data_IF_153027907379
#
_entry.id   IF_153027907379
#
_cell.length_a   1.000
_cell.length_b   1.000
_cell.length_c   1.000
_cell.angle_alpha   90.00
_cell.angle_beta   90.00
_cell.angle_gamma   90.00
#
_symmetry.space_group_name_H-M   'P 1'
#
loop_
_entity.id
_entity.type
_entity.pdbx_description
1 polymer ?
#
# COMPACT_ATOMS: atom_id res chain seq x y z
N UNK A 1 5.17 28.17 3.11
CA UNK A 1 5.64 28.85 1.79
C UNK A 1 4.92 30.10 1.68
N UNK A 2 4.80 30.81 1.34
CA UNK A 2 4.09 32.29 1.08
C UNK A 2 4.16 31.98 -0.36
N UNK A 3 2.71 32.28 -0.97
CA UNK A 3 2.39 32.66 -2.50
C UNK A 3 2.69 34.49 -2.56
N UNK A 4 3.89 34.33 -3.81
CA UNK A 4 3.49 35.73 -4.05
C UNK A 4 2.11 36.31 -4.83
N UNK A 5 2.14 37.76 -4.51
CA UNK A 5 1.03 38.29 -4.73
C UNK A 5 1.57 38.92 -5.80
N UNK A 6 0.66 38.39 -7.28
CA UNK A 6 1.27 39.43 -8.33
C UNK A 6 0.12 40.29 -8.76
N UNK A 7 0.75 41.51 -8.34
CA UNK A 7 0.01 42.87 -9.05
C UNK A 7 0.49 43.71 -10.55
N UNK A 8 0.12 42.86 -11.25
CA UNK A 8 -0.07 43.92 -12.37
C UNK A 8 -1.49 43.98 -12.85
N UNK A 9 -2.04 45.45 -12.84
CA UNK A 9 -2.67 45.90 -13.50
C UNK A 9 -2.86 45.82 -15.63
N UNK A 10 -3.39 45.07 -15.93
CA UNK A 10 -4.09 45.65 -17.17
C UNK A 10 -4.91 46.53 -17.20
N UNK A 11 -4.76 47.88 -18.08
CA UNK A 11 -5.73 48.88 -18.22
C UNK A 11 -5.55 48.14 -20.16
N UNK A 12 -6.57 47.54 -20.08
CA UNK A 12 -7.45 47.52 -21.57
C UNK A 12 -8.40 48.74 -21.22
N UNK A 13 -7.78 49.84 -22.52
CA UNK A 13 -9.11 50.12 -23.10
C UNK A 13 -8.92 49.63 -24.66
N UNK A 14 -10.66 48.53 -24.86
CA UNK A 14 -10.99 48.09 -25.81
C UNK A 14 -11.15 49.49 -27.08
N UNK A 15 -11.30 49.00 -28.19
CA UNK A 15 -10.19 48.79 -29.64
C UNK A 15 -11.10 49.34 -30.94
N UNK A 16 -10.67 50.03 -31.63
CA UNK A 16 -11.00 50.31 -33.01
C UNK A 16 -10.19 50.95 -33.77
N UNK A 17 -9.64 50.32 -34.33
CA UNK A 17 -8.27 50.56 -35.19
C UNK A 17 -9.49 51.32 -36.64
N UNK A 18 -9.94 52.28 -36.57
CA UNK A 18 -10.83 53.21 -37.70
C UNK A 18 -11.55 54.62 -37.37
N UNK A 19 -10.15 55.13 -36.68
CA UNK A 19 -10.79 57.04 -36.16
C UNK A 19 -9.56 57.30 -37.27
N UNK A 20 -9.56 57.85 -39.02
CA UNK A 20 -8.41 58.74 -39.31
C UNK A 20 -9.03 59.99 -39.54
N UNK A 21 -9.12 60.96 -38.02
CA UNK A 21 -9.34 62.33 -37.86
C UNK A 21 -8.13 63.41 -38.17
N UNK A 22 -9.09 63.66 -39.97
CA UNK A 22 -7.76 64.51 -40.25
C UNK A 22 -7.92 65.88 -39.43
N UNK A 23 -6.73 66.60 -38.46
CA UNK A 23 -6.56 67.55 -37.93
C UNK A 23 -6.31 68.85 -38.66
N UNK A 24 -6.84 69.60 -39.39
CA UNK A 24 -6.92 71.04 -40.04
C UNK A 24 -6.21 71.89 -38.62
N UNK A 25 -4.67 71.85 -38.83
CA UNK A 25 -4.09 73.13 -38.21
C UNK A 25 -3.96 74.58 -38.95
N UNK A 26 -4.41 75.57 -38.49
CA UNK A 26 -4.62 76.83 -39.63
C UNK A 26 -2.89 77.28 -39.79
N UNK A 27 -2.60 77.65 -40.62
CA UNK A 27 -0.91 78.36 -40.97
C UNK A 27 -1.55 79.68 -40.42
N UNK A 28 -0.35 80.19 -39.30
CA UNK A 28 -0.34 81.76 -39.02
C UNK A 28 -0.35 82.61 -40.26
N UNK A 29 -1.40 83.82 -40.06
CA UNK A 29 -1.46 84.95 -41.48
C UNK A 29 -0.84 85.46 -40.53
N UNK A 30 0.85 85.44 -41.08
CA UNK A 30 1.58 86.42 -41.70
C UNK A 30 1.00 87.90 -42.54
N UNK A 31 0.60 88.61 -41.60
CA UNK A 31 0.09 90.23 -42.56
C UNK A 31 1.34 90.34 -43.63
N UNK A 32 0.93 91.15 -44.95
CA UNK A 32 1.64 91.72 -45.59
C UNK A 32 2.59 93.08 -45.09
N UNK A 33 3.80 93.07 -45.11
CA UNK A 33 4.58 94.30 -45.01
C UNK A 33 3.96 95.47 -45.64
N UNK A 34 3.67 96.61 -44.99
CA UNK A 34 3.18 98.02 -44.83
C UNK A 34 3.93 98.50 -46.09
N UNK A 35 3.92 99.26 -47.14
CA UNK A 35 4.62 100.29 -48.40
C UNK A 35 4.95 101.13 -47.44
N UNK A 36 6.44 101.38 -47.22
CA UNK A 36 6.87 102.31 -46.94
C UNK A 36 7.46 103.51 -48.35
N UNK A 37 7.56 104.43 -48.91
CA UNK A 37 8.24 104.95 -50.23
C UNK A 37 9.12 105.41 -50.02
N UNK A 38 10.40 104.97 -50.19
CA UNK A 38 11.64 105.63 -50.22
C UNK A 38 12.47 105.41 -51.37
N UNK A 39 12.79 106.61 -52.09
CA UNK A 39 13.33 106.70 -53.49
C UNK A 39 14.74 106.38 -53.65
N UNK A 40 14.89 105.77 -55.21
CA UNK A 40 16.31 106.25 -55.57
C UNK A 40 16.82 104.96 -55.92
N UNK A 41 17.01 104.11 -56.96
CA UNK A 41 18.70 103.86 -57.97
C UNK A 41 17.96 102.90 -59.06
N UNK A 42 17.65 103.24 -60.23
CA UNK A 42 17.88 102.80 -61.57
C UNK A 42 18.80 101.47 -61.56
N UNK A 43 18.47 100.10 -61.76
CA UNK A 43 18.78 99.39 -62.75
C UNK A 43 17.54 98.20 -63.50
N UNK A 44 17.29 98.41 -64.77
CA UNK A 44 17.08 97.22 -65.61
C UNK A 44 16.34 96.19 -65.38
N UNK A 45 14.92 96.64 -65.73
CA UNK A 45 13.74 95.95 -65.17
C UNK A 45 13.16 94.90 -66.46
N UNK A 46 13.59 93.66 -66.82
CA UNK A 46 12.97 92.22 -67.52
C UNK A 46 11.91 92.44 -67.03
N UNK A 47 10.93 91.86 -68.67
CA UNK A 47 9.00 91.87 -68.02
C UNK A 47 9.11 90.89 -67.53
N UNK A 48 7.98 91.43 -66.27
CA UNK A 48 7.67 90.55 -65.37
C UNK A 48 6.76 89.23 -66.17
N UNK A 49 7.27 88.11 -66.13
CA UNK A 49 6.59 87.03 -66.94
C UNK A 49 5.57 86.17 -66.32
N UNK A 50 3.93 86.88 -65.85
CA UNK A 50 3.42 85.68 -65.16
C UNK A 50 2.77 84.42 -65.71
N UNK A 51 2.99 83.91 -67.02
CA UNK A 51 2.67 82.69 -67.90
C UNK A 51 4.13 82.19 -67.07
N UNK A 52 5.36 82.12 -67.50
CA UNK A 52 6.28 81.26 -66.85
C UNK A 52 6.46 81.49 -65.58
N UNK A 53 5.77 81.82 -64.39
CA UNK A 53 5.53 81.43 -63.17
C UNK A 53 4.42 80.80 -62.54
N UNK A 54 3.24 80.79 -63.69
CA UNK A 54 2.26 79.83 -63.66
C UNK A 54 2.90 78.21 -64.71
N UNK A 55 3.23 78.23 -65.32
CA UNK A 55 4.15 77.15 -65.96
C UNK A 55 5.18 76.39 -64.61
N UNK A 56 5.91 77.39 -64.02
CA UNK A 56 7.12 76.52 -63.03
C UNK A 56 5.74 75.98 -62.03
N UNK A 57 4.78 77.02 -61.42
CA UNK A 57 4.18 75.94 -60.61
C UNK A 57 3.36 75.08 -60.86
N UNK A 58 2.88 75.05 -61.96
CA UNK A 58 2.23 73.78 -62.45
C UNK A 58 3.46 72.56 -63.08
N UNK A 59 4.48 72.94 -63.05
CA UNK A 59 5.59 71.81 -63.10
C UNK A 59 5.78 71.24 -61.49
N UNK A 60 6.47 72.23 -60.82
CA UNK A 60 6.30 71.91 -59.29
C UNK A 60 5.12 71.28 -58.99
N UNK A 61 4.17 71.13 -59.15
CA UNK A 61 3.18 70.43 -58.59
C UNK A 61 2.97 68.92 -59.69
N UNK A 62 3.10 69.14 -60.33
CA UNK A 62 3.54 67.78 -61.13
C UNK A 62 4.48 67.02 -60.58
N UNK A 63 5.72 67.55 -60.22
CA UNK A 63 6.96 66.62 -59.47
C UNK A 63 6.50 66.24 -57.95
N UNK A 64 5.67 67.28 -57.42
CA UNK A 64 5.32 66.82 -56.14
C UNK A 64 4.41 65.78 -56.42
N UNK A 65 3.34 65.96 -56.98
CA UNK A 65 2.65 64.79 -57.45
C UNK A 65 3.29 63.35 -57.71
N UNK A 66 4.06 63.35 -58.59
CA UNK A 66 4.62 62.04 -59.08
C UNK A 66 5.52 61.56 -57.63
N UNK A 67 6.44 62.90 -56.85
CA UNK A 67 7.32 62.34 -55.80
C UNK A 67 6.26 61.41 -54.59
N UNK A 68 5.32 62.57 -54.65
CA UNK A 68 4.08 61.60 -53.26
C UNK A 68 3.76 60.21 -53.66
N UNK A 69 3.23 60.18 -55.23
CA UNK A 69 3.42 58.91 -55.69
C UNK A 69 4.08 58.03 -55.82
N UNK A 70 5.36 57.89 -55.77
CA UNK A 70 6.32 56.95 -55.81
C UNK A 70 6.32 56.87 -54.41
N UNK A 71 6.65 57.61 -53.58
CA UNK A 71 6.47 57.63 -51.98
C UNK A 71 5.53 56.63 -51.13
N UNK A 72 3.86 56.91 -52.02
CA UNK A 72 2.87 56.30 -51.59
C UNK A 72 2.99 54.58 -51.72
N UNK A 73 3.88 54.36 -53.68
CA UNK A 73 4.60 52.83 -53.59
C UNK A 73 5.01 52.64 -53.09
N UNK A 74 6.02 52.74 -52.83
CA UNK A 74 7.36 52.50 -51.89
C UNK A 74 7.34 52.07 -50.57
N UNK A 75 5.54 52.91 -49.89
CA UNK A 75 5.69 52.66 -48.58
C UNK A 75 4.69 51.24 -48.59
N UNK A 76 3.72 51.19 -49.66
CA UNK A 76 2.50 50.05 -49.84
C UNK A 76 2.81 48.90 -50.07
N UNK A 77 4.39 48.66 -50.85
CA UNK A 77 5.18 47.49 -51.34
C UNK A 77 5.92 47.15 -50.09
N UNK A 78 6.30 48.01 -49.40
CA UNK A 78 7.24 47.90 -47.75
C UNK A 78 6.12 47.33 -46.93
N UNK A 79 5.12 47.79 -46.68
CA UNK A 79 3.85 47.07 -46.02
C UNK A 79 3.59 45.73 -46.29
N UNK A 80 3.13 45.46 -47.74
CA UNK A 80 2.79 44.80 -48.29
C UNK A 80 3.58 42.89 -47.91
N UNK A 81 5.25 43.73 -48.42
CA UNK A 81 6.28 42.91 -48.14
C UNK A 81 6.39 42.72 -46.62
N UNK A 82 6.21 43.55 -45.44
CA UNK A 82 6.35 43.04 -44.28
C UNK A 82 4.51 42.10 -44.02
N UNK A 83 3.89 42.17 -44.43
CA UNK A 83 2.84 41.37 -43.77
C UNK A 83 2.50 40.06 -44.82
N UNK A 84 3.29 39.81 -45.77
CA UNK A 84 3.72 38.71 -46.57
C UNK A 84 4.47 38.21 -45.68
N UNK A 85 5.90 38.49 -45.32
CA UNK A 85 6.37 38.27 -44.30
C UNK A 85 5.99 37.53 -42.74
N UNK A 86 4.80 38.21 -42.24
CA UNK A 86 4.30 37.71 -41.31
C UNK A 86 3.16 36.87 -41.03
N UNK A 87 2.87 36.84 -42.72
CA UNK A 87 1.51 35.62 -42.85
C UNK A 87 2.36 34.15 -42.97
N UNK A 88 3.80 34.08 -43.83
CA UNK A 88 4.63 32.87 -43.30
C UNK A 88 4.94 32.25 -42.57
N UNK A 89 5.44 33.60 -41.45
CA UNK A 89 5.64 33.06 -40.42
C UNK A 89 4.76 32.19 -39.38
N UNK A 90 3.53 33.03 -39.60
CA UNK A 90 2.41 32.15 -39.30
C UNK A 90 1.67 30.81 -39.39
N UNK A 91 2.10 30.83 -40.66
CA UNK A 91 1.76 29.40 -41.54
C UNK A 91 2.73 28.54 -40.80
N UNK A 92 4.23 28.66 -40.67
CA UNK A 92 5.14 28.15 -40.04
C UNK A 92 4.98 27.39 -38.53
N UNK A 93 4.62 28.74 -38.10
CA UNK A 93 3.92 28.47 -36.56
C UNK A 93 3.18 27.89 -36.67
N UNK A 94 1.62 27.87 -37.03
CA UNK A 94 0.54 26.95 -37.29
C UNK A 94 1.20 25.09 -37.92
N UNK A 95 1.93 25.48 -38.65
CA UNK A 95 2.28 24.13 -39.14
C UNK A 95 2.98 22.96 -37.86
N UNK A 96 3.63 23.69 -37.08
CA UNK A 96 4.51 23.47 -36.14
C UNK A 96 3.77 22.82 -34.73
N UNK A 97 2.73 24.01 -34.51
CA UNK A 97 1.52 23.67 -33.49
C UNK A 97 0.72 22.37 -34.09
N UNK A 98 0.67 22.19 -34.70
CA UNK A 98 -0.06 21.12 -35.72
C UNK A 98 0.15 19.73 -35.60
N UNK A 99 1.45 19.98 -36.05
CA UNK A 99 2.49 18.72 -35.21
C UNK A 99 2.87 17.94 -33.56
N UNK A 100 2.89 19.16 -32.81
CA UNK A 100 2.89 19.28 -31.46
C UNK A 100 1.11 18.64 -31.32
N UNK A 101 0.35 19.15 -31.50
CA UNK A 101 -0.93 18.45 -31.32
C UNK A 101 -0.77 16.79 -31.37
N UNK A 102 -0.56 16.48 -32.71
CA UNK A 102 -0.87 15.50 -33.03
C UNK A 102 0.71 14.58 -31.89
N UNK A 103 1.52 14.72 -31.85
CA UNK A 103 2.18 14.48 -30.79
C UNK A 103 1.48 13.83 -29.24
N UNK A 104 0.90 14.92 -29.13
CA UNK A 104 0.42 15.16 -27.77
C UNK A 104 -0.76 14.12 -27.63
N UNK A 105 -1.21 14.04 -28.65
CA UNK A 105 -2.42 13.00 -29.07
C UNK A 105 -1.90 11.41 -28.61
N UNK A 106 -1.17 11.27 -29.62
CA UNK A 106 -0.39 10.16 -29.66
C UNK A 106 0.37 9.71 -28.17
N UNK A 107 1.02 10.41 -27.64
CA UNK A 107 1.34 10.56 -26.03
C UNK A 107 0.31 10.33 -25.20
N UNK A 108 -0.57 10.72 -25.46
CA UNK A 108 -1.85 10.49 -24.39
C UNK A 108 -2.39 9.29 -24.31
N UNK A 109 -2.95 9.45 -25.40
CA UNK A 109 -3.40 7.42 -26.04
C UNK A 109 -2.42 6.46 -25.14
N UNK A 110 -0.94 6.92 -25.59
CA UNK A 110 -0.47 5.88 -25.28
C UNK A 110 -0.60 5.26 -23.55
N UNK A 111 -0.68 6.74 -23.26
CA UNK A 111 -0.61 6.73 -21.45
C UNK A 111 -1.66 6.00 -21.05
N UNK A 112 -3.14 6.29 -21.75
CA UNK A 112 -4.12 5.71 -21.58
C UNK A 112 -4.73 4.58 -21.68
N UNK A 113 -3.90 3.68 -22.28
CA UNK A 113 -3.79 2.23 -22.52
C UNK A 113 -2.44 1.68 -21.18
N UNK A 114 -1.38 2.50 -21.03
CA UNK A 114 -0.75 1.93 -19.80
C UNK A 114 -1.39 1.64 -18.48
N UNK A 115 -2.80 2.92 -18.61
CA UNK A 115 -2.90 3.28 -17.19
C UNK A 115 -3.90 2.11 -16.99
N UNK A 116 -4.69 1.89 -18.14
CA UNK A 116 -5.60 0.15 -18.24
C UNK A 116 -4.94 -0.54 -18.02
N UNK A 117 -3.86 -1.13 -18.26
CA UNK A 117 -2.80 -1.91 -18.50
C UNK A 117 -2.86 -1.91 -16.51
N UNK A 118 -2.08 -1.60 -15.80
CA UNK A 118 -2.03 -0.72 -14.57
C UNK A 118 -2.78 -1.46 -13.97
N UNK A 119 -4.12 -0.67 -13.74
CA UNK A 119 -4.95 -1.01 -13.19
C UNK A 119 -6.33 -2.53 -13.10
N UNK A 120 -5.59 -3.22 -14.68
CA UNK A 120 -5.97 -4.67 -14.77
C UNK A 120 -4.99 -5.81 -13.86
N UNK A 121 -3.72 -5.52 -13.76
CA UNK A 121 -2.93 -5.84 -13.15
C UNK A 121 -2.99 -5.83 -11.61
N UNK A 122 -3.55 -4.10 -11.34
CA UNK A 122 -4.01 -4.31 -9.71
C UNK A 122 -4.74 -5.07 -9.55
N UNK A 123 -5.46 -5.50 -10.13
CA UNK A 123 -6.72 -6.42 -9.24
C UNK A 123 -6.21 -7.51 -9.61
N UNK A 124 -5.58 -8.00 -10.48
CA UNK A 124 -5.07 -9.40 -10.39
C UNK A 124 -4.27 -9.69 -9.26
N UNK A 125 -3.34 -8.33 -8.92
CA UNK A 125 -2.39 -8.90 -7.68
C UNK A 125 -3.29 -8.68 -6.09
N UNK A 126 -4.18 -7.56 -6.26
CA UNK A 126 -5.06 -7.79 -4.62
C UNK A 126 -6.12 -9.01 -4.77
N UNK A 127 -5.93 -10.15 -6.18
CA UNK A 127 -6.81 -11.77 -5.80
C UNK A 127 -5.92 -12.15 -5.47
N UNK A 128 -4.29 -12.21 -5.44
CA UNK A 128 -3.50 -13.13 -5.29
C UNK A 128 -3.58 -12.75 -3.91
N UNK A 129 -3.08 -11.47 -3.53
CA UNK A 129 -2.87 -10.88 -1.69
C UNK A 129 -4.05 -12.01 -1.43
N UNK A 130 -5.24 -11.43 -1.40
CA UNK A 130 -6.15 -12.15 -0.68
C UNK A 130 -6.24 -13.86 -0.20
N UNK A 131 -6.31 -14.64 -1.50
CA UNK A 131 -5.30 -15.95 -1.65
C UNK A 131 -4.56 -16.71 -0.84
N UNK A 132 -3.25 -15.72 -0.72
CA UNK A 132 -2.10 -15.88 0.32
C UNK A 132 -2.92 -15.37 1.91
N UNK A 133 -3.24 -14.80 1.99
CA UNK A 133 -3.93 -13.97 3.37
C UNK A 133 -4.80 -14.93 3.65
N UNK A 134 -5.53 -15.83 3.28
CA UNK A 134 -6.51 -16.78 3.59
C UNK A 134 -5.92 -18.21 3.63
N UNK A 135 -4.74 -18.31 2.89
CA UNK A 135 -3.70 -19.57 2.84
C UNK A 135 -3.33 -19.24 4.08
N UNK A 136 -2.58 -17.88 4.89
CA UNK A 136 -2.23 -17.95 5.74
C UNK A 136 -3.08 -18.35 7.29
N UNK A 137 -4.10 -17.71 7.26
CA UNK A 137 -5.38 -17.56 8.00
C UNK A 137 -5.48 -19.44 8.82
N UNK A 138 -5.53 -20.71 7.43
CA UNK A 138 -5.82 -21.33 7.32
C UNK A 138 -4.78 -22.53 8.13
N UNK A 139 -3.40 -22.19 7.86
CA UNK A 139 -2.11 -22.88 8.17
C UNK A 139 -1.93 -22.34 9.40
N UNK A 140 -1.87 -21.31 9.70
CA UNK A 140 -1.78 -20.59 10.94
C UNK A 140 -2.37 -21.12 12.10
N UNK A 141 -4.22 -20.94 11.65
CA UNK A 141 -5.38 -21.98 12.58
C UNK A 141 -4.84 -23.33 12.67
N UNK A 142 -4.50 -24.02 11.63
CA UNK A 142 -4.29 -25.72 11.72
C UNK A 142 -2.73 -25.80 12.77
N UNK A 143 -1.74 -24.83 12.75
CA UNK A 143 -0.79 -25.00 13.46
C UNK A 143 -1.26 -24.79 14.86
N UNK A 144 -1.96 -23.15 15.31
CA UNK A 144 -2.27 -23.30 16.88
C UNK A 144 -3.27 -23.96 17.18
N UNK A 145 -4.23 -24.39 16.06
CA UNK A 145 -5.06 -25.56 17.43
C UNK A 145 -4.18 -26.97 16.94
N UNK A 146 -3.80 -27.99 16.39
CA UNK A 146 -3.24 -28.85 16.46
C UNK A 146 -1.89 -28.98 17.83
N UNK A 147 -0.77 -27.95 17.13
CA UNK A 147 0.41 -27.98 17.80
C UNK A 147 0.07 -27.93 19.83
N UNK A 148 -1.17 -26.65 20.43
CA UNK A 148 -1.43 -26.70 21.21
C UNK A 148 -2.55 -28.59 21.80
N UNK A 149 -3.46 -29.17 20.39
CA UNK A 149 -3.87 -30.39 21.08
C UNK A 149 -2.66 -31.23 20.65
N UNK A 150 -1.46 -31.47 19.94
CA UNK A 150 -0.60 -32.47 20.36
C UNK A 150 0.23 -31.69 21.82
N UNK A 151 0.69 -31.08 22.17
CA UNK A 151 1.30 -30.72 22.96
C UNK A 151 0.72 -31.15 24.73
N UNK A 152 -0.52 -30.74 24.06
CA UNK A 152 -1.61 -31.12 25.63
C UNK A 152 -1.40 -32.81 25.70
N UNK A 153 -1.53 -33.54 24.98
CA UNK A 153 -1.64 -34.68 24.49
C UNK A 153 -0.25 -35.34 25.41
N UNK A 154 1.35 -35.02 25.22
CA UNK A 154 2.36 -34.93 25.44
C UNK A 154 2.55 -34.85 27.19
N UNK A 155 1.74 -33.27 27.66
CA UNK A 155 1.70 -33.03 28.76
C UNK A 155 0.48 -34.40 29.78
N UNK A 156 -0.43 -34.52 29.42
CA UNK A 156 -1.24 -35.78 29.42
C UNK A 156 -1.03 -36.58 29.84
N UNK A 157 -0.24 -37.21 29.15
CA UNK A 157 0.55 -38.58 29.22
C UNK A 157 1.85 -38.81 29.74
N UNK A 158 2.85 -37.73 29.44
CA UNK A 158 3.29 -37.62 31.14
C UNK A 158 2.73 -37.70 32.50
N UNK A 159 1.96 -37.04 32.82
CA UNK A 159 1.33 -36.64 33.62
C UNK A 159 0.23 -38.02 34.60
N UNK A 160 0.00 -38.97 33.30
CA UNK A 160 -0.62 -40.44 33.08
C UNK A 160 0.53 -41.34 33.04
N UNK A 161 1.52 -41.41 33.02
CA UNK A 161 3.23 -42.25 33.34
C UNK A 161 3.45 -41.80 34.85
N UNK A 162 3.93 -40.81 34.94
CA UNK A 162 4.16 -40.35 36.65
C UNK A 162 2.79 -40.98 37.57
N UNK A 163 1.82 -40.90 37.46
CA UNK A 163 0.85 -41.74 38.49
C UNK A 163 0.13 -43.01 38.13
N UNK A 164 0.86 -43.86 36.40
CA UNK A 164 1.06 -45.04 36.80
C UNK A 164 2.21 -45.60 37.70
N UNK A 165 3.10 -44.77 37.20
CA UNK A 165 4.66 -44.56 38.07
C UNK A 165 4.74 -44.98 39.41
N UNK A 166 4.11 -44.13 40.10
CA UNK A 166 3.47 -43.80 41.74
C UNK A 166 2.54 -45.36 42.01
N UNK A 167 1.64 -45.18 41.46
CA UNK A 167 0.74 -46.55 41.64
C UNK A 167 1.78 -48.00 41.65
N UNK A 168 3.09 -48.46 40.53
CA UNK A 168 3.48 -49.56 40.70
C UNK A 168 4.39 -49.26 41.85
N UNK A 169 5.20 -48.48 42.24
CA UNK A 169 5.98 -48.62 43.37
C UNK A 169 5.21 -48.80 44.72
N UNK A 170 4.11 -47.98 44.98
CA UNK A 170 3.08 -48.16 45.96
C UNK A 170 2.83 -50.01 46.02
N UNK A 171 2.19 -49.80 44.88
CA UNK A 171 1.85 -51.89 44.66
C UNK A 171 2.48 -52.70 44.91
N UNK A 172 4.15 -52.40 44.78
CA UNK A 172 5.23 -53.37 44.54
C UNK A 172 4.88 -54.02 43.48
N UNK A 173 4.88 -53.28 42.68
CA UNK A 173 4.55 -54.42 41.26
C UNK A 173 6.22 -54.84 40.51
N UNK A 174 6.30 -55.71 40.50
CA UNK A 174 7.69 -56.26 39.75
C UNK A 174 7.97 -55.93 38.64
N UNK A 175 9.49 -55.21 38.59
CA UNK A 175 9.74 -54.41 37.74
C UNK A 175 10.97 -55.09 37.29
N UNK A 176 11.44 -55.45 36.60
CA UNK A 176 13.26 -56.17 35.60
C UNK A 176 14.36 -55.31 36.51
N UNK A 177 14.55 -56.86 37.37
CA UNK A 177 15.94 -56.51 38.06
C UNK A 177 17.22 -56.23 36.95
N UNK A 178 17.20 -56.41 35.86
CA UNK A 178 18.36 -56.55 34.67
C UNK A 178 18.70 -55.27 34.38
N UNK A 179 16.92 -54.35 34.12
CA UNK A 179 16.99 -53.13 33.83
C UNK A 179 16.18 -52.53 34.38
N UNK A 180 16.66 -52.14 36.02
CA UNK A 180 16.38 -51.09 36.63
C UNK A 180 15.53 -49.69 35.97
N UNK A 181 14.42 -49.41 36.14
CA UNK A 181 13.06 -48.51 35.30
C UNK A 181 14.58 -47.16 35.58
N UNK A 182 14.58 -46.16 35.02
CA UNK A 182 15.19 -44.84 34.78
C UNK A 182 14.46 -44.64 34.42
N UNK A 183 12.80 -44.21 34.11
CA UNK A 183 12.08 -42.94 33.64
C UNK A 183 10.74 -43.53 34.11
N UNK A 184 9.24 -42.63 34.52
CA UNK A 184 8.49 -42.62 34.93
C UNK A 184 7.45 -43.55 33.76
N UNK A 185 8.18 -43.51 33.00
CA UNK A 185 7.54 -44.44 31.43
C UNK A 185 8.04 -45.26 31.59
N UNK A 186 9.09 -46.04 32.07
CA UNK A 186 9.31 -47.27 32.88
C UNK A 186 8.86 -48.28 33.54
N UNK A 187 8.51 -47.25 34.72
CA UNK A 187 7.65 -48.14 35.32
C UNK A 187 6.09 -47.72 35.94
N UNK A 188 5.60 -47.22 34.86
CA UNK A 188 4.42 -47.13 33.97
C UNK A 188 4.19 -48.38 32.99
N UNK A 189 4.95 -48.94 32.41
CA UNK A 189 5.09 -50.09 31.40
C UNK A 189 4.70 -50.99 32.32
N UNK A 190 5.44 -50.82 33.12
CA UNK A 190 5.04 -51.97 34.70
C UNK A 190 3.73 -52.14 34.95
N UNK A 191 3.51 -51.20 35.35
CA UNK A 191 1.94 -50.95 35.87
C UNK A 191 1.18 -51.81 34.83
N UNK A 192 1.03 -51.38 33.21
CA UNK A 192 0.50 -51.40 32.46
C UNK A 192 0.04 -53.18 31.89
N UNK A 193 1.40 -53.61 31.89
CA UNK A 193 1.88 -54.85 31.93
C UNK A 193 0.54 -55.85 33.03
N UNK A 194 1.55 -55.58 34.36
CA UNK A 194 0.43 -56.38 35.33
C UNK A 194 -1.10 -56.53 35.23
N UNK A 195 -1.74 -55.12 34.54
CA UNK A 195 -2.76 -55.42 34.20
C UNK A 195 -3.44 -55.53 32.42
N UNK A 196 -2.72 -56.24 31.70
CA UNK A 196 -2.35 -56.81 29.99
C UNK A 196 -3.64 -57.84 30.50
N UNK A 197 -3.26 -58.93 31.27
CA UNK A 197 -4.39 -60.11 31.79
C UNK A 197 -5.56 -60.05 31.82
N UNK A 198 -6.47 -58.83 31.98
CA UNK A 198 -7.40 -58.27 32.34
C UNK A 198 -8.30 -58.36 31.21
N UNK A 199 -9.71 -58.52 30.77
CA UNK A 199 -10.39 -58.95 29.89
C UNK A 199 -11.01 -57.31 29.56
N UNK A 200 -11.45 -56.65 30.39
CA UNK A 200 -12.06 -55.26 30.32
C UNK A 200 -11.74 -54.13 30.99
N UNK A 201 -11.94 -52.95 31.09
CA UNK A 201 -11.65 -51.80 32.07
C UNK A 201 -12.13 -51.67 33.53
N UNK A 202 -13.09 -52.80 33.35
CA UNK A 202 -13.74 -53.58 34.96
C UNK A 202 -12.89 -53.76 35.65
N UNK A 203 -12.64 -55.29 35.00
CA UNK A 203 -11.37 -55.90 35.36
C UNK A 203 -10.26 -55.42 35.85
N UNK A 204 -9.87 -54.59 35.36
CA UNK A 204 -8.26 -53.66 35.12
C UNK A 204 -8.51 -52.77 36.51
N UNK A 205 -9.74 -52.17 36.38
CA UNK A 205 -9.82 -51.28 37.87
C UNK A 205 -10.30 -52.06 39.64
N UNK A 206 -10.69 -53.36 39.15
CA UNK A 206 -10.61 -54.53 40.21
C UNK A 206 -9.90 -55.25 40.58
N UNK A 207 -8.79 -55.20 39.54
CA UNK A 207 -7.38 -55.67 40.11
C UNK A 207 -6.60 -54.72 40.37
N UNK A 208 -6.53 -53.49 39.99
CA UNK A 208 -5.66 -52.15 40.45
C UNK A 208 -6.08 -52.22 42.17
N UNK A 209 -7.86 -52.09 42.46
CA UNK A 209 -8.04 -51.57 43.64
C UNK A 209 -7.51 -53.26 44.77
N UNK A 210 -7.11 -54.40 43.86
CA UNK A 210 -6.88 -55.55 45.25
C UNK A 210 -5.23 -55.26 45.37
N UNK A 211 -4.79 -54.84 44.04
CA UNK A 211 -3.19 -54.37 44.48
C UNK A 211 -2.65 -53.39 45.45
N UNK A 212 -4.13 -52.41 45.71
CA UNK A 212 -3.67 -51.36 46.45
C UNK A 212 -4.14 -51.50 47.83
N UNK A 213 -5.27 -52.12 47.90
CA UNK A 213 -5.81 -52.62 49.49
C UNK A 213 -4.95 -52.47 50.53
N UNK A 214 -3.82 -52.84 50.73
CA UNK A 214 -3.29 -53.16 51.59
C UNK A 214 -1.93 -52.59 51.68
N UNK A 215 -1.65 -51.05 50.74
CA UNK A 215 -0.56 -50.12 51.01
C UNK A 215 -1.10 -48.97 51.73
N UNK A 216 0.41 -48.68 52.28
CA UNK A 216 0.37 -47.80 53.47
C UNK A 216 -0.26 -46.30 53.16
N UNK A 217 0.02 -45.81 52.12
CA UNK A 217 -0.36 -44.62 51.41
C UNK A 217 -2.16 -44.41 51.01
N UNK A 218 -3.05 -43.46 52.10
CA UNK A 218 -3.48 -43.28 52.24
C UNK A 218 -4.56 -42.14 50.56
N UNK A 219 -3.64 -41.67 50.65
CA UNK A 219 -4.24 -41.00 49.01
C UNK A 219 -4.57 -41.99 47.71
N UNK A 220 -3.65 -43.03 47.95
CA UNK A 220 -3.85 -44.00 46.85
C UNK A 220 -4.50 -44.92 47.37
N UNK A 221 -4.82 -45.30 48.28
CA UNK A 221 -5.58 -46.34 48.81
C UNK A 221 -7.15 -46.13 48.67
N UNK A 222 -7.16 -45.00 48.99
CA UNK A 222 -8.85 -43.96 49.10
C UNK A 222 -9.06 -42.74 48.01
N UNK A 223 -8.32 -43.21 47.10
CA UNK A 223 -8.39 -42.58 45.59
C UNK A 223 -9.46 -42.62 45.30
N UNK A 224 -10.58 -41.72 44.86
CA UNK A 224 -11.85 -41.68 43.95
C UNK A 224 -11.94 -43.37 42.36
N UNK A 225 -12.61 -44.43 42.41
CA UNK A 225 -12.44 -44.79 41.12
C UNK A 225 -12.83 -44.57 39.50
N UNK A 226 -13.09 -42.95 40.03
CA UNK A 226 -13.40 -42.28 38.63
C UNK A 226 -12.12 -41.70 37.98
N UNK A 227 -10.96 -41.46 39.52
CA UNK A 227 -9.55 -40.48 39.16
C UNK A 227 -9.01 -42.31 38.64
N UNK A 228 -9.12 -43.50 39.61
CA UNK A 228 -7.84 -44.47 39.31
C UNK A 228 -8.25 -45.34 38.02
N UNK A 229 -9.82 -45.04 37.22
CA UNK A 229 -9.87 -45.52 35.88
C UNK A 229 -9.23 -45.04 34.84
N UNK A 230 -8.44 -43.48 35.32
CA UNK A 230 -7.78 -42.93 34.07
C UNK A 230 -6.81 -43.62 34.49
N UNK A 231 -5.57 -44.15 35.39
CA UNK A 231 -4.33 -45.04 35.50
C UNK A 231 -4.59 -46.70 34.75
N UNK A 232 -5.77 -47.23 34.84
CA UNK A 232 -6.18 -48.35 34.35
C UNK A 232 -7.03 -48.63 33.40
N UNK A 233 -7.75 -47.67 32.32
CA UNK A 233 -8.18 -48.04 31.51
C UNK A 233 -7.19 -48.47 29.91
N UNK A 234 -7.30 -49.32 29.33
CA UNK A 234 -6.67 -50.22 28.31
C UNK A 234 -6.29 -49.05 27.45
N UNK A 235 -4.70 -48.97 26.80
CA UNK A 235 -4.33 -47.82 25.66
C UNK A 235 -5.35 -48.36 25.11
N UNK A 236 -5.53 -47.00 24.12
CA UNK A 236 -6.35 -47.18 22.59
C UNK A 236 -5.10 -47.03 21.79
N UNK A 237 -5.74 -47.09 20.34
CA UNK A 237 -4.46 -46.42 19.55
C UNK A 237 -3.45 -45.23 19.19
N UNK A 238 -4.31 -43.98 19.62
CA UNK A 238 -3.93 -42.75 20.01
C UNK A 238 -2.74 -42.84 20.71
N UNK A 239 -3.20 -43.36 21.77
CA UNK A 239 -2.20 -43.79 23.33
C UNK A 239 -1.13 -44.17 22.89
N UNK A 240 -0.97 -45.36 22.08
CA UNK A 240 -0.27 -46.02 21.80
C UNK A 240 0.92 -45.12 20.56
N UNK A 241 0.05 -44.28 19.89
CA UNK A 241 1.32 -43.71 18.95
C UNK A 241 1.85 -42.34 20.09
N UNK A 242 0.90 -41.80 21.03
CA UNK A 242 1.81 -40.93 21.59
C UNK A 242 2.69 -41.77 22.78
N UNK A 243 2.82 -42.89 22.71
CA UNK A 243 3.79 -43.49 23.58
C UNK A 243 5.32 -43.41 22.76
N UNK A 244 4.75 -43.17 21.41
CA UNK A 244 6.21 -43.24 20.33
C UNK A 244 6.49 -42.12 20.22
N UNK A 245 6.15 -40.89 20.67
CA UNK A 245 6.14 -39.52 20.24
C UNK A 245 6.87 -38.73 21.45
N UNK A 246 6.33 -39.40 23.32
CA UNK A 246 6.35 -38.68 24.41
C UNK A 246 7.50 -38.22 24.65
N UNK A 247 8.24 -36.96 24.84
CA UNK A 247 9.13 -36.59 25.13
C UNK A 247 9.40 -36.38 26.90
N UNK A 248 10.02 -37.04 28.17
CA UNK A 248 9.89 -36.54 29.21
C UNK A 248 10.16 -35.21 29.71
N UNK A 249 8.69 -34.77 29.10
CA UNK A 249 9.01 -33.21 30.00
C UNK A 249 8.88 -33.10 31.37
N UNK A 250 9.89 -32.66 32.34
CA UNK A 250 9.67 -32.21 33.36
C UNK A 250 9.18 -31.03 34.12
N UNK A 251 7.62 -31.38 34.15
CA UNK A 251 7.16 -30.00 34.29
C UNK A 251 6.40 -29.78 35.96
N UNK A 252 5.79 -28.86 36.74
CA UNK A 252 5.43 -28.38 37.46
C UNK A 252 4.34 -28.14 37.32
N UNK A 253 3.24 -27.90 38.06
CA UNK A 253 1.60 -27.88 38.58
C UNK A 253 0.92 -26.67 37.05
N UNK A 254 2.04 -25.36 37.10
CA UNK A 254 1.81 -24.20 36.52
C UNK A 254 1.53 -24.88 34.94
N UNK A 255 2.36 -25.77 34.44
CA UNK A 255 2.03 -25.97 33.15
C UNK A 255 0.90 -26.70 32.26
N UNK A 256 -0.16 -27.54 33.51
CA UNK A 256 -0.82 -28.21 33.12
C UNK A 256 -2.09 -27.58 33.58
N UNK A 257 -2.09 -26.56 33.52
CA UNK A 257 -3.10 -25.51 34.39
C UNK A 257 -3.57 -24.83 33.16
N UNK A 258 -2.93 -24.94 31.69
CA UNK A 258 -3.36 -24.58 30.66
C UNK A 258 -4.18 -25.21 29.74
N UNK A 259 -3.59 -26.43 30.18
CA UNK A 259 -4.14 -28.11 29.30
C UNK A 259 -5.65 -28.37 30.15
N UNK A 260 -5.78 -27.92 31.30
CA UNK A 260 -7.36 -28.47 31.85
C UNK A 260 -7.74 -27.51 31.58
N UNK A 261 -7.59 -25.90 31.41
CA UNK A 261 -8.97 -25.15 30.94
C UNK A 261 -9.38 -25.34 29.78
N UNK A 262 -8.44 -26.15 28.25
CA UNK A 262 -9.20 -25.83 27.47
C UNK A 262 -10.01 -27.20 27.38
N UNK A 263 -10.10 -28.28 28.85
CA UNK A 263 -11.01 -29.48 28.70
C UNK A 263 -12.11 -28.98 29.14
N UNK A 264 -13.45 -29.95 28.48
CA UNK A 264 -14.72 -29.24 28.77
C UNK A 264 -14.88 -29.39 30.74
N UNK A 265 -15.88 -28.37 31.05
CA UNK A 265 -16.28 -28.10 31.98
C UNK A 265 -16.34 -29.04 33.13
N UNK A 266 -17.16 -30.31 32.62
CA UNK A 266 -17.45 -31.41 33.34
C UNK A 266 -15.88 -32.47 33.69
N UNK A 267 -15.13 -32.49 33.02
CA UNK A 267 -13.61 -32.72 32.78
C UNK A 267 -12.81 -32.51 33.88
N UNK A 268 -12.48 -30.87 34.10
CA UNK A 268 -11.49 -30.44 34.73
C UNK A 268 -11.55 -30.68 36.00
N UNK A 269 -12.87 -31.15 37.06
CA UNK A 269 -12.37 -30.97 38.13
C UNK A 269 -11.49 -32.93 38.45
N UNK A 270 -11.58 -33.84 37.56
CA UNK A 270 -11.10 -35.11 37.25
C UNK A 270 -9.81 -34.88 36.79
N UNK A 271 -9.14 -34.28 35.77
CA UNK A 271 -8.09 -33.88 35.35
C UNK A 271 -7.32 -33.58 36.72
N UNK A 272 -7.73 -32.27 36.95
CA UNK A 272 -7.02 -31.58 38.27
C UNK A 272 -6.15 -32.58 39.39
N UNK A 273 -7.43 -33.96 39.68
CA UNK A 273 -7.23 -34.78 41.35
C UNK A 273 -5.99 -35.79 39.51
N UNK A 274 -6.37 -35.96 38.31
CA UNK A 274 -4.68 -36.87 37.87
C UNK A 274 -3.93 -36.13 38.19
N UNK A 275 -4.01 -34.92 38.08
CA UNK A 275 -2.67 -34.01 37.77
C UNK A 275 -2.11 -33.72 39.04
N UNK A 276 -3.27 -33.77 39.90
CA UNK A 276 -2.33 -33.61 41.36
C UNK A 276 -1.65 -34.60 41.70
N UNK A 277 -2.29 -36.07 41.72
CA UNK A 277 -1.64 -37.23 41.94
C UNK A 277 -0.61 -37.67 41.42
N UNK A 278 -0.38 -37.17 40.18
CA UNK A 278 0.79 -37.76 39.31
C UNK A 278 1.60 -36.99 39.70
N UNK A 279 1.62 -35.66 39.80
CA UNK A 279 3.19 -34.84 40.19
C UNK A 279 3.64 -35.10 41.33
N UNK A 280 2.95 -36.04 42.20
CA UNK A 280 3.77 -36.75 43.49
C UNK A 280 4.78 -37.54 43.34
N UNK A 281 4.74 -38.25 42.27
CA UNK A 281 5.54 -39.27 41.78
C UNK A 281 7.20 -38.42 41.30
N UNK A 282 8.11 -39.18 42.54
CA UNK A 282 9.67 -38.50 42.07
C UNK A 282 10.41 -39.41 41.64
N UNK A 283 11.66 -40.01 40.66
CA UNK A 283 12.18 -40.56 40.64
C UNK A 283 13.28 -41.19 42.01
#
# INVERSE_FOLDING_TARGET
>A
MEEPKDTAKAKTVCPYATASGVVFVPAPIDMPPQYQPSAGHNDATAPFNVHALLESFQEASKLQLEAFKEEIEKTNNSKLDALQQRVEAVEEDNEDLREQVKTLKEEGENRDQEIAALKSERVVLRGRIAELEHGHEDIHGWLSDKDTEYMDRIRLRHILDCGQARLTRIAKVPVSVDFPPQSPADWSRAWRARLAQCADNDERLATARSLLADCDDADTRDMPDDVLRHFTVRPNDTRIEADRTAHPVNVGESAYKAVIERQSEDQRPLLRQVVAYGLQFHL
#
